data_IF_894501179621
#
_entry.id   IF_894501179621
#
_cell.length_a   1.000
_cell.length_b   1.000
_cell.length_c   1.000
_cell.angle_alpha   90.00
_cell.angle_beta   90.00
_cell.angle_gamma   90.00
#
_symmetry.space_group_name_H-M   'P 1'
#
loop_
_entity.id
_entity.type
_entity.pdbx_description
1 polymer ?
#
# COMPACT_ATOMS: atom_id res chain seq x y z
N UNK A 1 -91.17 -63.20 116.73
CA UNK A 1 -89.88 -62.49 117.13
C UNK A 1 -89.05 -63.14 115.89
N UNK A 2 -89.20 -64.60 115.54
CA UNK A 2 -88.53 -65.59 114.17
C UNK A 2 -89.55 -65.01 113.14
N UNK A 3 -90.21 -64.12 112.73
CA UNK A 3 -90.80 -63.87 111.71
C UNK A 3 -90.49 -62.36 111.37
N UNK A 4 -90.16 -61.65 112.09
CA UNK A 4 -89.60 -60.64 111.92
C UNK A 4 -88.23 -60.49 111.32
N UNK A 5 -87.65 -61.44 112.02
CA UNK A 5 -85.68 -61.60 111.78
C UNK A 5 -86.10 -62.16 110.30
N UNK A 6 -86.79 -63.11 109.52
CA UNK A 6 -86.82 -63.83 108.59
C UNK A 6 -87.07 -62.53 107.55
N UNK A 7 -88.13 -61.59 107.84
CA UNK A 7 -88.18 -60.49 106.73
C UNK A 7 -87.01 -59.25 106.84
N UNK A 8 -86.57 -59.39 108.18
CA UNK A 8 -85.12 -58.45 107.59
C UNK A 8 -84.02 -59.12 107.07
N UNK A 9 -83.81 -60.34 106.83
CA UNK A 9 -82.52 -61.11 106.38
C UNK A 9 -83.35 -60.99 105.25
N UNK A 10 -84.32 -61.16 104.62
CA UNK A 10 -84.55 -61.38 103.24
C UNK A 10 -84.36 -59.83 102.57
N UNK A 11 -84.76 -58.83 103.21
CA UNK A 11 -84.75 -57.16 103.07
C UNK A 11 -83.33 -57.01 102.91
N UNK A 12 -82.27 -57.39 103.75
CA UNK A 12 -81.14 -57.49 103.60
C UNK A 12 -80.45 -57.84 102.99
N UNK A 13 -80.61 -59.73 101.94
CA UNK A 13 -80.36 -60.21 101.08
C UNK A 13 -80.84 -59.31 99.52
N UNK A 14 -81.80 -58.97 99.67
CA UNK A 14 -82.24 -57.98 98.65
C UNK A 14 -81.60 -56.63 98.33
N UNK A 15 -80.99 -56.34 99.42
CA UNK A 15 -80.15 -55.17 99.46
C UNK A 15 -78.82 -55.41 98.81
N UNK A 16 -78.30 -56.36 99.45
CA UNK A 16 -77.19 -56.71 99.06
C UNK A 16 -77.26 -57.16 97.50
N UNK A 17 -77.84 -57.63 97.05
CA UNK A 17 -77.77 -58.40 95.94
C UNK A 17 -78.32 -56.63 94.76
N UNK A 18 -79.22 -55.87 94.78
CA UNK A 18 -79.09 -54.63 94.34
C UNK A 18 -77.85 -53.88 94.58
N UNK A 19 -77.17 -53.47 95.78
CA UNK A 19 -75.75 -53.34 95.65
C UNK A 19 -74.70 -53.99 94.84
N UNK A 20 -74.53 -55.05 94.79
CA UNK A 20 -74.06 -56.13 94.12
C UNK A 20 -74.74 -55.67 92.38
N UNK A 21 -75.75 -55.51 91.93
CA UNK A 21 -75.80 -55.20 90.79
C UNK A 21 -75.44 -54.19 90.22
N UNK A 22 -75.72 -52.89 91.31
CA UNK A 22 -75.64 -51.17 91.48
C UNK A 22 -73.72 -51.35 90.89
N UNK A 23 -73.10 -52.14 91.63
CA UNK A 23 -71.00 -52.24 91.35
C UNK A 23 -71.09 -52.71 90.41
N UNK A 24 -71.53 -53.84 90.09
CA UNK A 24 -71.29 -54.69 88.70
C UNK A 24 -71.79 -53.38 87.70
N UNK A 25 -72.51 -52.94 87.27
CA UNK A 25 -73.11 -52.10 86.13
C UNK A 25 -72.36 -50.67 86.22
N UNK A 26 -71.74 -50.47 87.67
CA UNK A 26 -70.55 -49.15 87.59
C UNK A 26 -69.20 -49.56 87.01
N UNK A 27 -68.92 -50.82 87.56
CA UNK A 27 -67.29 -51.00 86.97
C UNK A 27 -67.63 -51.45 85.57
N UNK A 28 -68.70 -51.91 85.45
CA UNK A 28 -69.10 -52.58 83.42
C UNK A 28 -69.25 -51.26 82.83
N UNK A 29 -69.57 -49.57 83.37
CA UNK A 29 -69.77 -48.84 83.33
C UNK A 29 -68.39 -48.18 82.87
N UNK A 30 -67.29 -48.16 83.82
CA UNK A 30 -66.11 -47.40 83.74
C UNK A 30 -65.28 -48.28 82.93
N UNK A 31 -65.65 -49.61 83.13
CA UNK A 31 -64.75 -50.71 82.11
C UNK A 31 -65.03 -50.02 80.60
N UNK A 32 -65.97 -49.98 80.32
CA UNK A 32 -66.43 -49.31 78.80
C UNK A 32 -65.84 -48.11 78.75
N UNK A 33 -66.01 -47.31 79.62
CA UNK A 33 -65.20 -46.00 79.48
C UNK A 33 -64.09 -46.12 79.21
N UNK A 34 -63.53 -46.80 79.96
CA UNK A 34 -61.72 -46.79 80.02
C UNK A 34 -61.60 -47.32 78.42
N UNK A 35 -61.97 -48.09 77.80
CA UNK A 35 -62.21 -49.17 76.71
C UNK A 35 -61.85 -48.53 75.76
N UNK A 36 -63.08 -47.32 75.73
CA UNK A 36 -62.98 -46.13 74.35
C UNK A 36 -61.95 -45.43 74.54
N UNK A 37 -61.65 -45.06 75.96
CA UNK A 37 -60.13 -43.99 75.72
C UNK A 37 -59.27 -44.57 75.27
N UNK A 38 -58.79 -45.73 75.71
CA UNK A 38 -57.94 -46.11 74.79
C UNK A 38 -57.83 -46.63 73.37
N UNK A 39 -59.28 -46.90 72.94
CA UNK A 39 -59.47 -47.24 71.65
C UNK A 39 -58.76 -46.00 70.85
N UNK A 40 -59.42 -44.39 71.60
CA UNK A 40 -59.51 -43.21 70.96
C UNK A 40 -57.33 -42.56 70.44
N UNK A 41 -56.93 -42.95 71.83
CA UNK A 41 -55.92 -42.95 71.84
C UNK A 41 -54.91 -43.63 70.93
N UNK A 42 -55.28 -45.36 70.56
CA UNK A 42 -54.23 -46.05 70.17
C UNK A 42 -54.98 -45.67 68.75
N UNK A 43 -55.93 -45.06 68.38
CA UNK A 43 -56.65 -44.26 67.15
C UNK A 43 -55.60 -43.00 66.43
N UNK A 44 -55.30 -41.79 67.76
CA UNK A 44 -54.63 -41.54 67.66
C UNK A 44 -53.12 -41.39 67.28
N UNK A 45 -53.00 -42.07 68.53
CA UNK A 45 -51.42 -43.03 68.38
C UNK A 45 -51.09 -43.49 66.52
N UNK A 46 -52.20 -43.92 66.26
CA UNK A 46 -52.38 -44.72 64.84
C UNK A 46 -51.98 -43.83 63.31
N UNK A 47 -52.80 -42.72 63.27
CA UNK A 47 -52.83 -41.96 62.64
C UNK A 47 -51.90 -40.77 62.67
N UNK A 48 -51.24 -40.33 63.81
CA UNK A 48 -49.83 -39.30 64.32
C UNK A 48 -49.07 -40.49 63.72
N UNK A 49 -48.50 -41.87 63.96
CA UNK A 49 -47.50 -42.27 63.65
C UNK A 49 -47.33 -42.64 62.34
N UNK A 50 -49.02 -43.17 61.01
CA UNK A 50 -48.74 -42.83 59.77
C UNK A 50 -48.13 -41.31 59.49
N UNK A 51 -49.03 -40.08 60.01
CA UNK A 51 -48.87 -39.22 59.23
C UNK A 51 -47.05 -38.39 59.39
N UNK A 52 -46.45 -39.33 60.44
CA UNK A 52 -45.09 -38.99 60.60
C UNK A 52 -44.27 -40.06 59.64
N UNK A 53 -44.74 -41.15 59.67
CA UNK A 53 -43.76 -41.81 58.07
C UNK A 53 -44.36 -41.40 57.09
N UNK A 54 -45.30 -41.13 56.65
CA UNK A 54 -45.04 -39.94 55.54
C UNK A 54 -44.44 -39.29 55.58
N UNK A 55 -44.16 -38.32 56.06
CA UNK A 55 -43.20 -37.14 56.33
C UNK A 55 -41.79 -37.69 56.34
N UNK A 56 -41.49 -38.83 56.90
CA UNK A 56 -40.04 -39.13 56.84
C UNK A 56 -40.37 -39.74 55.44
N UNK A 57 -40.83 -40.81 54.77
CA UNK A 57 -40.50 -41.00 53.61
C UNK A 57 -40.37 -39.73 52.46
N UNK A 58 -41.23 -38.69 52.57
CA UNK A 58 -41.16 -37.50 51.71
C UNK A 58 -39.64 -36.76 51.81
N UNK A 59 -39.27 -36.72 53.33
CA UNK A 59 -37.88 -36.16 53.47
C UNK A 59 -36.51 -37.45 53.10
N UNK A 60 -36.74 -38.62 53.50
CA UNK A 60 -35.96 -39.67 52.47
C UNK A 60 -36.01 -39.80 51.22
N UNK A 61 -36.66 -39.35 50.33
CA UNK A 61 -36.89 -38.88 48.99
C UNK A 61 -35.96 -37.45 48.92
N UNK A 62 -35.98 -36.20 49.00
CA UNK A 62 -35.55 -35.34 48.97
C UNK A 62 -34.41 -35.38 49.30
N UNK A 63 -33.78 -36.29 50.53
CA UNK A 63 -31.95 -36.40 50.56
C UNK A 63 -31.63 -37.05 49.71
N UNK A 64 -32.90 -38.12 48.94
CA UNK A 64 -32.04 -39.01 47.79
C UNK A 64 -31.86 -38.57 46.96
N UNK A 65 -32.65 -37.29 46.40
CA UNK A 65 -32.55 -36.09 45.43
C UNK A 65 -31.64 -35.12 45.41
N UNK A 66 -31.50 -34.59 46.51
CA UNK A 66 -30.14 -33.75 47.21
C UNK A 66 -28.76 -34.20 46.93
N UNK A 67 -28.72 -35.56 47.57
CA UNK A 67 -27.77 -36.39 47.24
C UNK A 67 -27.30 -36.62 45.55
N UNK A 68 -27.99 -37.30 44.43
CA UNK A 68 -27.46 -37.14 43.45
C UNK A 68 -27.45 -36.07 42.67
N UNK A 69 -28.07 -34.91 43.04
CA UNK A 69 -27.33 -33.59 42.73
C UNK A 69 -26.21 -32.92 43.07
N UNK A 70 -25.46 -33.11 44.14
CA UNK A 70 -24.48 -33.29 44.54
C UNK A 70 -23.54 -34.07 44.21
N UNK A 71 -23.81 -35.03 43.95
CA UNK A 71 -22.81 -36.12 42.83
C UNK A 71 -22.62 -35.68 41.84
N UNK A 72 -23.56 -35.31 40.93
CA UNK A 72 -24.04 -34.22 39.57
C UNK A 72 -22.68 -33.31 39.81
N UNK A 73 -23.29 -32.45 40.33
CA UNK A 73 -22.43 -31.49 40.74
C UNK A 73 -20.95 -31.23 40.45
N UNK A 74 -20.74 -32.62 41.29
CA UNK A 74 -19.16 -32.82 42.07
C UNK A 74 -18.50 -33.66 40.56
N UNK A 75 -19.33 -34.16 39.74
CA UNK A 75 -18.79 -34.41 38.53
C UNK A 75 -18.11 -33.94 37.54
N UNK A 76 -19.89 -32.59 37.51
CA UNK A 76 -19.28 -31.04 36.50
C UNK A 76 -18.39 -30.69 37.01
N UNK A 77 -17.84 -30.18 38.51
CA UNK A 77 -16.80 -29.59 38.85
C UNK A 77 -15.47 -30.12 38.59
N UNK A 78 -15.03 -31.00 38.44
CA UNK A 78 -14.07 -32.27 38.33
C UNK A 78 -13.60 -32.20 36.89
N UNK A 79 -14.78 -32.27 36.14
CA UNK A 79 -14.52 -32.28 34.25
C UNK A 79 -13.96 -30.74 34.14
N UNK A 80 -14.74 -30.08 34.88
CA UNK A 80 -14.39 -28.09 34.63
C UNK A 80 -12.83 -27.71 34.83
N UNK A 81 -12.72 -28.49 35.95
CA UNK A 81 -10.64 -28.57 36.62
C UNK A 81 -9.91 -29.38 35.62
N UNK A 82 -10.28 -30.48 35.06
CA UNK A 82 -9.40 -30.55 34.15
C UNK A 82 -9.20 -30.05 32.78
N UNK A 83 -9.95 -29.96 32.19
CA UNK A 83 -10.16 -28.97 30.84
C UNK A 83 -9.67 -27.76 31.42
N UNK A 84 -9.84 -27.06 32.42
CA UNK A 84 -9.28 -25.60 33.05
C UNK A 84 -7.53 -26.05 32.89
N UNK A 85 -7.04 -27.41 33.69
CA UNK A 85 -5.60 -27.38 33.74
C UNK A 85 -5.33 -27.99 31.94
N UNK A 86 -5.93 -28.67 31.11
CA UNK A 86 -5.66 -28.55 30.21
C UNK A 86 -5.22 -27.78 29.33
N UNK A 87 -6.37 -26.32 29.26
CA UNK A 87 -5.99 -25.26 28.61
C UNK A 87 -5.05 -24.56 29.30
N UNK A 88 -4.60 -24.36 30.32
CA UNK A 88 -3.45 -23.53 31.11
C UNK A 88 -2.20 -24.55 30.24
N UNK A 89 -2.07 -25.65 30.59
CA UNK A 89 -1.01 -26.24 29.36
C UNK A 89 -1.03 -25.76 28.16
N UNK A 90 -1.71 -25.74 27.75
CA UNK A 90 -2.29 -25.87 26.21
C UNK A 90 -1.15 -23.91 25.80
N UNK A 91 -2.29 -23.63 26.82
CA UNK A 91 -1.78 -22.12 26.47
C UNK A 91 0.08 -21.49 27.11
N UNK A 92 0.69 -22.35 27.87
CA UNK A 92 1.75 -22.31 28.12
C UNK A 92 2.96 -22.76 27.15
N UNK A 93 2.38 -23.35 26.50
CA UNK A 93 3.43 -23.99 25.39
C UNK A 93 3.23 -23.02 23.96
N UNK A 94 2.13 -22.62 23.25
CA UNK A 94 1.61 -21.86 22.93
C UNK A 94 2.57 -20.29 23.53
N UNK A 95 2.47 -20.11 24.55
CA UNK A 95 3.28 -18.84 24.97
C UNK A 95 4.93 -19.51 24.81
N UNK A 96 5.41 -20.34 25.01
CA UNK A 96 6.90 -21.06 24.68
C UNK A 96 7.20 -20.78 23.41
N UNK A 97 6.82 -20.93 22.36
CA UNK A 97 6.80 -21.37 20.72
C UNK A 97 6.74 -19.58 20.35
N UNK A 98 5.33 -19.02 20.52
CA UNK A 98 5.69 -17.41 20.77
C UNK A 98 7.18 -16.57 21.14
N UNK A 99 7.28 -17.24 22.26
CA UNK A 99 8.74 -16.50 22.51
C UNK A 99 10.24 -16.84 21.75
N UNK A 100 9.96 -18.08 21.47
CA UNK A 100 11.30 -18.92 21.03
C UNK A 100 10.98 -17.90 19.43
N UNK A 101 10.26 -18.38 18.70
CA UNK A 101 9.70 -17.70 17.04
C UNK A 101 10.27 -16.01 17.22
N UNK A 102 9.44 -15.39 18.33
CA UNK A 102 9.94 -14.17 18.49
C UNK A 102 11.36 -13.51 18.53
N UNK A 103 12.40 -14.00 19.64
CA UNK A 103 13.65 -14.49 19.78
C UNK A 103 14.48 -14.43 18.02
N UNK A 104 14.02 -16.25 17.57
CA UNK A 104 14.85 -16.39 16.36
C UNK A 104 14.56 -15.08 15.04
N UNK A 105 13.02 -14.77 15.17
CA UNK A 105 12.66 -13.66 13.96
C UNK A 105 13.38 -12.63 14.48
N UNK A 106 13.54 -11.96 15.33
CA UNK A 106 14.32 -10.90 15.75
C UNK A 106 15.54 -10.18 15.44
N UNK A 107 16.57 -11.76 15.75
CA UNK A 107 17.82 -12.31 15.29
C UNK A 107 17.79 -12.45 13.68
N UNK A 108 17.41 -12.80 13.15
CA UNK A 108 16.87 -12.73 11.86
C UNK A 108 17.23 -10.88 10.35
N UNK A 109 16.44 -10.94 11.29
CA UNK A 109 15.60 -9.10 10.93
C UNK A 109 16.78 -8.74 11.38
N UNK A 110 17.85 -8.63 12.51
CA UNK A 110 19.23 -7.60 12.47
C UNK A 110 20.25 -8.32 12.00
N UNK A 111 20.58 -9.05 11.62
CA UNK A 111 21.10 -10.01 10.37
C UNK A 111 20.95 -9.28 8.82
N UNK A 112 19.66 -9.25 8.62
CA UNK A 112 19.11 -8.64 7.06
C UNK A 112 19.26 -7.34 7.18
N UNK A 113 18.88 -6.46 8.00
CA UNK A 113 19.33 -5.36 7.90
C UNK A 113 20.61 -5.32 7.92
N UNK A 114 21.47 -5.73 8.13
CA UNK A 114 22.76 -5.38 8.59
C UNK A 114 23.51 -5.75 6.92
N UNK A 115 23.23 -6.85 6.57
CA UNK A 115 23.28 -7.30 5.28
C UNK A 115 22.72 -6.26 3.94
N UNK A 116 21.47 -6.02 3.69
CA UNK A 116 21.06 -4.69 3.17
C UNK A 116 21.73 -3.41 3.41
N UNK A 117 22.21 -3.02 4.40
CA UNK A 117 22.85 -1.93 4.52
C UNK A 117 24.17 -2.37 4.00
N UNK A 118 24.84 -3.19 4.16
CA UNK A 118 26.58 -3.24 3.44
C UNK A 118 26.34 -3.29 1.56
N UNK A 119 25.08 -3.74 1.43
CA UNK A 119 24.65 -3.76 -0.33
C UNK A 119 24.33 -2.88 -0.50
N UNK A 120 23.77 -1.53 0.05
CA UNK A 120 23.22 -0.15 -0.34
C UNK A 120 24.56 0.37 -0.35
N UNK A 121 25.36 0.36 0.66
CA UNK A 121 27.04 0.90 0.85
C UNK A 121 27.78 0.83 -0.58
N UNK A 122 27.39 -0.17 -1.08
CA UNK A 122 28.36 -0.95 -1.85
C UNK A 122 28.26 -0.72 -3.90
N UNK A 123 27.01 -0.47 -3.71
CA UNK A 123 25.71 -0.12 -4.74
C UNK A 123 26.48 1.28 -4.86
N UNK A 124 26.11 2.27 -4.02
CA UNK A 124 26.31 3.83 -3.98
C UNK A 124 27.76 3.83 -4.53
N UNK A 125 28.62 3.22 -3.88
CA UNK A 125 30.19 3.37 -4.13
C UNK A 125 30.57 2.83 -5.80
N UNK A 126 29.92 2.01 -6.09
CA UNK A 126 30.26 1.50 -7.22
C UNK A 126 29.56 2.53 -8.62
N UNK A 127 28.14 2.89 -8.27
CA UNK A 127 27.97 4.09 -9.18
C UNK A 127 28.87 5.18 -9.05
N UNK A 128 28.93 5.81 -8.12
CA UNK A 128 29.70 7.10 -8.29
C UNK A 128 31.19 7.17 -8.96
N UNK A 129 31.58 5.92 -8.88
CA UNK A 129 33.00 5.88 -9.67
C UNK A 129 32.49 5.41 -11.23
N UNK A 130 31.53 4.50 -11.61
CA UNK A 130 31.09 4.78 -12.99
C UNK A 130 30.10 5.81 -13.60
N UNK A 131 30.01 6.56 -12.94
CA UNK A 131 29.47 7.86 -13.54
C UNK A 131 30.81 9.32 -13.37
N UNK A 132 31.50 9.24 -12.89
CA UNK A 132 32.76 10.04 -12.77
C UNK A 132 33.60 9.84 -13.83
N UNK A 133 34.00 7.95 -14.33
CA UNK A 133 34.46 7.86 -15.12
C UNK A 133 33.89 7.95 -16.43
N UNK A 134 33.13 7.52 -16.66
CA UNK A 134 32.26 7.95 -18.08
C UNK A 134 32.05 9.31 -18.11
N UNK A 135 31.74 10.28 -17.46
CA UNK A 135 31.59 11.59 -17.72
C UNK A 135 32.68 12.30 -18.10
N UNK A 136 33.96 12.09 -17.71
CA UNK A 136 35.39 12.36 -18.13
C UNK A 136 35.71 11.98 -19.07
N UNK A 137 35.44 10.42 -19.10
CA UNK A 137 35.96 10.51 -20.78
C UNK A 137 35.02 10.87 -22.07
N UNK A 138 33.75 11.00 -21.83
CA UNK A 138 32.78 11.59 -22.68
C UNK A 138 33.47 13.32 -23.17
N UNK A 139 33.37 13.87 -22.10
CA UNK A 139 33.79 15.46 -21.99
C UNK A 139 35.26 15.08 -22.81
N UNK A 140 36.45 14.37 -22.58
CA UNK A 140 37.57 14.14 -23.55
C UNK A 140 37.16 14.24 -24.64
N UNK A 141 36.01 13.59 -25.30
CA UNK A 141 36.10 12.88 -26.25
C UNK A 141 35.35 13.89 -27.31
N UNK A 142 34.43 14.60 -26.55
CA UNK A 142 34.41 15.99 -27.31
C UNK A 142 35.05 17.44 -27.38
N UNK A 143 35.60 17.83 -26.54
CA UNK A 143 36.97 18.37 -26.44
C UNK A 143 37.99 18.20 -27.74
N UNK A 144 38.28 16.92 -28.17
CA UNK A 144 38.59 16.47 -29.45
C UNK A 144 38.51 16.60 -30.43
N UNK A 145 37.21 16.27 -30.36
CA UNK A 145 36.11 16.06 -31.82
C UNK A 145 36.21 17.50 -32.08
N UNK A 146 36.04 18.52 -31.16
CA UNK A 146 35.78 19.88 -31.75
C UNK A 146 36.72 21.11 -32.17
N UNK A 147 37.84 19.96 -31.00
CA UNK A 147 39.50 21.01 -31.88
C UNK A 147 40.02 20.37 -33.31
N UNK A 148 39.39 19.26 -33.30
CA UNK A 148 39.35 19.06 -34.85
C UNK A 148 38.76 19.52 -35.61
N UNK A 149 37.35 19.35 -35.37
CA UNK A 149 36.54 20.35 -36.65
C UNK A 149 37.45 21.46 -36.51
N UNK A 150 37.74 22.39 -35.99
CA UNK A 150 38.48 23.34 -36.02
C UNK A 150 39.59 23.23 -36.84
N UNK A 151 40.29 22.46 -36.28
CA UNK A 151 41.96 22.34 -37.47
C UNK A 151 41.13 21.90 -39.16
N UNK A 152 40.30 21.35 -39.05
CA UNK A 152 40.08 20.52 -40.24
C UNK A 152 39.27 21.92 -41.35
N UNK A 153 38.50 22.74 -40.31
CA UNK A 153 37.41 23.68 -41.12
C UNK A 153 38.41 24.90 -41.55
N UNK A 154 39.75 25.38 -40.67
CA UNK A 154 40.65 26.36 -41.23
C UNK A 154 41.27 25.66 -42.55
N UNK A 155 41.62 23.86 -42.27
CA UNK A 155 42.65 23.80 -43.42
C UNK A 155 41.52 23.59 -44.91
N UNK A 156 40.35 23.16 -44.71
CA UNK A 156 39.18 23.45 -45.80
C UNK A 156 39.21 24.98 -46.19
N UNK A 157 39.07 26.15 -45.29
CA UNK A 157 39.46 26.98 -45.91
C UNK A 157 40.29 28.00 -46.42
N UNK A 158 41.74 27.44 -46.24
CA UNK A 158 42.92 28.10 -46.68
C UNK A 158 43.05 27.13 -48.13
N UNK A 159 42.45 26.01 -48.07
CA UNK A 159 42.77 25.16 -49.51
C UNK A 159 41.34 25.82 -50.47
N UNK A 160 40.63 26.46 -50.30
CA UNK A 160 39.56 27.27 -50.64
C UNK A 160 40.51 28.73 -51.62
N UNK A 161 41.47 29.17 -50.55
CA UNK A 161 42.28 30.25 -51.01
C UNK A 161 41.55 31.39 -49.72
N UNK A 162 42.90 32.08 -49.12
CA UNK A 162 41.97 33.14 -48.19
C UNK A 162 41.99 34.33 -48.77
N UNK A 163 41.98 34.93 -49.78
CA UNK A 163 41.40 35.23 -50.70
C UNK A 163 40.21 35.01 -52.21
N UNK A 164 39.32 35.38 -51.58
CA UNK A 164 38.12 35.07 -52.74
C UNK A 164 36.78 35.71 -53.06
N UNK A 165 37.10 35.98 -54.78
CA UNK A 165 36.21 36.79 -55.24
C UNK A 165 35.15 36.02 -56.19
N UNK A 166 34.02 36.67 -55.16
CA UNK A 166 32.83 36.17 -56.06
C UNK A 166 32.00 37.50 -56.52
N UNK A 167 31.55 36.99 -57.60
CA UNK A 167 30.37 38.01 -58.77
C UNK A 167 29.02 37.77 -58.29
N UNK A 168 28.08 38.85 -57.97
CA UNK A 168 26.92 38.54 -57.93
C UNK A 168 26.11 39.77 -59.15
N UNK A 169 25.59 39.07 -59.91
CA UNK A 169 24.78 39.47 -60.94
C UNK A 169 23.17 39.76 -59.80
N UNK A 170 23.01 41.43 -60.47
CA UNK A 170 21.46 41.45 -59.32
C UNK A 170 20.55 41.27 -60.44
N UNK A 171 19.13 40.53 -60.24
CA UNK A 171 17.73 40.59 -61.47
C UNK A 171 17.71 41.78 -61.97
N UNK A 172 17.25 41.85 -62.91
CA UNK A 172 16.42 43.26 -63.46
C UNK A 172 15.22 43.45 -63.04
N UNK A 173 14.90 44.59 -62.41
CA UNK A 173 13.60 45.19 -62.31
C UNK A 173 12.85 46.26 -62.86
N UNK A 174 12.28 45.46 -64.18
CA UNK A 174 11.56 45.97 -65.23
C UNK A 174 11.01 45.88 -66.21
N UNK A 175 9.80 45.01 -66.41
CA UNK A 175 8.88 44.94 -67.26
C UNK A 175 9.32 45.82 -68.58
N UNK A 176 10.50 45.62 -69.95
CA UNK A 176 10.57 46.48 -71.05
C UNK A 176 11.99 46.98 -71.02
N UNK A 177 12.88 46.59 -70.23
CA UNK A 177 14.20 46.59 -70.37
C UNK A 177 14.82 45.68 -71.30
N UNK A 178 15.92 46.43 -72.21
CA UNK A 178 16.62 45.35 -73.13
C UNK A 178 17.51 44.61 -72.50
N UNK A 179 17.45 42.88 -73.08
CA UNK A 179 18.46 42.06 -72.77
C UNK A 179 19.83 42.60 -72.47
N UNK A 180 19.80 42.66 -71.19
CA UNK A 180 21.63 42.73 -70.47
C UNK A 180 22.36 41.28 -71.01
N UNK A 181 22.93 41.47 -72.45
CA UNK A 181 23.97 40.58 -72.72
C UNK A 181 24.87 40.50 -71.87
N UNK A 182 25.33 39.69 -71.36
CA UNK A 182 26.27 39.54 -70.38
C UNK A 182 27.86 39.44 -71.54
N UNK A 183 27.65 39.91 -72.54
CA UNK A 183 28.25 40.36 -73.66
C UNK A 183 28.58 41.30 -73.94
N UNK A 184 30.37 42.20 -74.32
CA UNK A 184 30.38 43.63 -74.30
C UNK A 184 29.35 44.16 -75.36
N UNK A 185 29.26 45.74 -75.65
CA UNK A 185 28.45 46.08 -76.38
C UNK A 185 28.76 45.88 -77.64
N UNK A 186 28.22 45.88 -78.68
CA UNK A 186 28.59 45.29 -80.08
C UNK A 186 29.17 46.60 -81.12
N UNK A 187 30.26 46.60 -81.40
CA UNK A 187 30.72 47.47 -82.36
C UNK A 187 30.26 46.92 -83.07
N UNK A 188 30.00 47.76 -84.40
CA UNK A 188 29.62 47.84 -85.93
C UNK A 188 30.95 48.24 -86.45
N UNK A 189 31.95 47.52 -86.82
CA UNK A 189 32.74 47.88 -88.28
C UNK A 189 32.03 48.79 -89.69
N UNK A 190 32.51 49.52 -89.96
CA UNK A 190 31.87 50.27 -91.72
C UNK A 190 31.90 49.15 -92.48
N UNK A 191 32.20 48.03 -92.60
CA UNK A 191 32.74 46.82 -93.43
C UNK A 191 31.23 46.33 -93.06
N UNK A 192 30.34 46.14 -92.55
CA UNK A 192 29.15 44.93 -91.74
C UNK A 192 29.62 43.97 -91.05
N UNK A 193 30.85 44.01 -90.42
CA UNK A 193 31.36 42.98 -89.54
C UNK A 193 30.97 43.64 -88.25
N UNK A 194 29.50 42.86 -87.60
CA UNK A 194 29.82 42.98 -86.03
C UNK A 194 30.95 42.10 -85.17
N UNK A 195 31.22 42.80 -84.54
CA UNK A 195 32.64 42.26 -83.63
C UNK A 195 31.84 42.53 -82.44
N UNK A 196 31.61 41.50 -81.50
CA UNK A 196 31.33 41.93 -79.57
C UNK A 196 32.48 41.59 -79.19
N UNK A 197 33.01 42.92 -78.20
CA UNK A 197 34.27 42.68 -77.97
C UNK A 197 33.53 41.88 -75.98
N UNK A 198 33.95 40.64 -76.56
CA UNK A 198 34.18 39.36 -75.00
C UNK A 198 35.25 39.78 -73.85
N UNK A 199 34.94 40.47 -72.96
CA UNK A 199 35.72 40.78 -71.93
C UNK A 199 35.46 39.31 -70.98
N UNK A 200 36.26 38.24 -71.22
CA UNK A 200 36.18 36.96 -70.18
C UNK A 200 36.94 37.53 -68.82
N UNK A 201 35.86 37.40 -67.69
CA UNK A 201 36.46 37.30 -66.22
C UNK A 201 36.59 36.56 -65.44
N UNK A 202 37.15 35.91 -64.72
CA UNK A 202 37.44 34.55 -64.24
C UNK A 202 37.08 35.02 -62.19
N UNK A 203 36.27 34.66 -61.53
CA UNK A 203 35.64 34.65 -60.31
C UNK A 203 35.64 33.22 -59.73
N UNK A 204 36.29 33.23 -58.24
CA UNK A 204 35.62 32.17 -57.54
C UNK A 204 34.42 31.18 -57.20
N UNK A 205 33.29 32.10 -57.24
CA UNK A 205 31.71 32.06 -57.37
C UNK A 205 31.05 33.01 -58.32
N UNK A 206 30.42 32.70 -59.26
CA UNK A 206 29.39 33.77 -59.97
C UNK A 206 28.35 33.57 -59.33
N UNK A 207 27.50 34.34 -59.37
CA UNK A 207 25.98 34.08 -58.93
C UNK A 207 25.09 35.11 -59.76
N UNK A 208 24.16 34.28 -60.63
CA UNK A 208 23.18 34.48 -61.58
C UNK A 208 21.93 35.74 -61.09
N UNK A 209 21.50 36.05 -62.43
CA UNK A 209 20.21 37.08 -61.41
C UNK A 209 19.23 36.05 -60.51
N UNK A 210 18.75 34.87 -60.71
CA UNK A 210 18.09 34.38 -60.11
C UNK A 210 18.29 33.57 -59.04
N UNK A 211 19.82 33.96 -58.28
CA UNK A 211 20.51 33.06 -57.22
C UNK A 211 19.64 33.87 -56.07
N UNK A 212 19.71 33.22 -54.91
CA UNK A 212 19.29 33.79 -53.77
C UNK A 212 20.05 34.16 -52.70
N UNK A 213 19.58 35.19 -51.80
CA UNK A 213 20.50 35.67 -50.95
C UNK A 213 21.10 34.33 -50.17
N UNK A 214 20.02 33.45 -49.54
CA UNK A 214 20.51 31.93 -49.15
C UNK A 214 21.67 31.62 -49.58
N UNK A 215 21.72 31.36 -50.73
CA UNK A 215 22.87 30.28 -51.31
C UNK A 215 24.04 31.19 -51.17
N UNK A 216 24.13 32.74 -51.34
CA UNK A 216 25.25 33.61 -50.78
C UNK A 216 25.66 33.93 -49.55
N UNK A 217 24.64 33.82 -48.77
CA UNK A 217 24.80 33.21 -47.35
C UNK A 217 25.56 32.00 -46.43
N UNK A 218 25.28 31.08 -47.47
CA UNK A 218 25.80 29.73 -47.19
C UNK A 218 27.58 29.48 -47.84
N UNK A 219 27.93 30.81 -48.62
CA UNK A 219 29.04 30.83 -48.37
C UNK A 219 30.01 31.29 -47.77
N UNK A 220 29.52 32.68 -46.86
CA UNK A 220 29.91 33.74 -46.46
C UNK A 220 29.88 33.01 -44.66
N UNK A 221 28.84 32.16 -44.91
CA UNK A 221 28.56 31.61 -43.36
C UNK A 221 30.04 30.95 -42.83
N UNK A 222 30.75 29.93 -43.87
CA UNK A 222 31.57 29.45 -43.74
C UNK A 222 32.59 30.63 -43.02
N UNK A 223 32.78 31.37 -43.81
CA UNK A 223 33.80 32.38 -43.06
C UNK A 223 33.49 33.03 -42.07
N UNK A 224 32.01 32.81 -42.01
CA UNK A 224 31.85 33.64 -40.32
C UNK A 224 31.88 32.67 -38.92
N UNK A 225 32.18 31.26 -39.50
CA UNK A 225 32.59 30.56 -38.78
C UNK A 225 33.86 30.31 -38.18
N UNK A 226 34.86 30.83 -39.32
CA UNK A 226 36.15 30.74 -39.25
C UNK A 226 36.01 32.19 -38.01
N UNK A 227 35.32 33.17 -38.22
CA UNK A 227 35.62 34.44 -36.94
C UNK A 227 35.31 33.59 -35.83
N UNK A 228 34.47 33.23 -35.41
CA UNK A 228 34.07 32.43 -34.18
C UNK A 228 35.00 31.66 -33.77
N UNK A 229 35.69 30.61 -34.77
CA UNK A 229 37.15 30.02 -34.50
C UNK A 229 38.26 30.87 -34.05
N UNK A 230 38.14 32.28 -34.37
CA UNK A 230 39.30 33.34 -33.76
C UNK A 230 40.01 33.85 -35.02
N UNK A 231 39.82 33.44 -35.97
CA UNK A 231 40.25 34.25 -37.25
C UNK A 231 39.87 35.57 -37.29
N UNK A 232 40.49 36.37 -38.13
CA UNK A 232 40.51 37.58 -38.69
C UNK A 232 39.71 37.58 -40.32
N UNK A 233 38.73 38.19 -40.48
CA UNK A 233 37.99 38.12 -41.65
C UNK A 233 37.57 39.07 -41.95
N UNK A 234 37.61 40.14 -43.72
CA UNK A 234 37.19 41.26 -43.80
C UNK A 234 36.41 40.56 -45.04
N UNK A 235 35.06 41.19 -45.17
CA UNK A 235 34.20 40.79 -46.04
C UNK A 235 34.37 42.44 -46.43
N UNK A 236 34.81 42.85 -48.35
CA UNK A 236 34.42 43.45 -49.13
C UNK A 236 33.30 43.44 -50.12
N UNK A 237 32.08 44.56 -50.29
CA UNK A 237 31.67 44.68 -51.56
C UNK A 237 31.70 45.70 -52.40
N UNK A 238 32.24 45.11 -53.73
CA UNK A 238 32.25 46.24 -54.71
C UNK A 238 31.13 46.25 -55.65
N UNK A 239 31.11 47.77 -57.10
CA UNK A 239 30.04 47.85 -57.45
C UNK A 239 30.12 49.08 -57.92
N UNK A 240 29.04 49.81 -58.62
CA UNK A 240 28.45 50.60 -58.70
C UNK A 240 27.54 51.13 -57.91
N UNK A 241 26.84 52.42 -57.78
CA UNK A 241 25.70 52.76 -57.09
C UNK A 241 24.23 52.01 -57.87
N UNK A 242 23.46 51.28 -56.89
CA UNK A 242 22.34 50.48 -57.58
C UNK A 242 22.86 49.07 -57.30
N UNK A 243 23.99 48.69 -57.48
CA UNK A 243 24.60 47.66 -57.83
C UNK A 243 23.72 46.08 -56.54
N UNK A 244 23.62 47.02 -55.71
CA UNK A 244 22.98 45.73 -54.63
C UNK A 244 24.01 45.60 -53.38
N UNK A 245 25.20 46.38 -53.55
CA UNK A 245 26.15 45.97 -51.86
C UNK A 245 25.52 46.05 -50.92
N UNK A 246 24.29 47.34 -50.77
CA UNK A 246 23.67 47.02 -49.10
C UNK A 246 22.73 45.91 -49.17
N UNK A 247 22.20 45.43 -49.80
CA UNK A 247 21.50 44.12 -49.54
C UNK A 247 21.97 43.52 -49.34
N UNK A 248 23.76 43.01 -50.40
CA UNK A 248 23.77 41.44 -49.64
C UNK A 248 24.23 42.45 -47.98
N UNK A 249 25.16 43.44 -48.04
CA UNK A 249 25.70 43.86 -46.53
C UNK A 249 24.41 43.28 -45.36
N UNK A 250 23.76 44.39 -45.08
CA UNK A 250 22.76 44.37 -44.27
C UNK A 250 22.17 42.81 -44.41
N UNK A 251 21.63 42.40 -45.06
CA UNK A 251 21.37 40.94 -45.55
C UNK A 251 21.60 39.54 -44.75
N UNK A 252 22.96 39.70 -44.84
CA UNK A 252 24.22 38.95 -43.55
C UNK A 252 24.35 39.55 -42.04
N UNK A 253 23.92 40.68 -41.83
CA UNK A 253 23.87 40.83 -40.76
C UNK A 253 22.64 40.81 -39.75
N UNK A 254 21.11 40.14 -40.65
CA UNK A 254 20.18 40.58 -39.99
C UNK A 254 19.81 38.72 -40.34
N UNK A 255 20.37 37.61 -40.27
CA UNK A 255 20.15 36.53 -40.41
C UNK A 255 20.94 35.71 -39.62
#
# INVERSE_FOLDING_TARGET
MLELERKAALELDDRVRTLERQNDAKLEEERNRRLREVQELESQVSTGHQGLNLALQMKEQEVQILKTEIEELKANLDREKELKENALNTIKEVQQTMQKTGVETSAAIGTLESTVASLRARIHFLESGSKAQSDKESKKKLIKEETLRRILFNQVQELKGNIRVMCRVRPTFKEGAEELSIIGKEKRSNFGKVSTEIHAFSFDRVFGPTSQNQEVFEEISQLVQSALDGYNVCIFAYGQTGAGKKHILCHLLTA
#
